data_IF_248631045831
#
_entry.id   IF_248631045831
#
_cell.length_a   1.000
_cell.length_b   1.000
_cell.length_c   1.000
_cell.angle_alpha   90.00
_cell.angle_beta   90.00
_cell.angle_gamma   90.00
#
_symmetry.space_group_name_H-M   'P 1'
#
loop_
_entity.id
_entity.type
_entity.pdbx_description
1 polymer ?
#
# COMPACT_ATOMS: atom_id res chain seq x y z
N UNK A 1 7.45 20.71 -22.10
CA UNK A 1 8.13 20.12 -23.62
C UNK A 1 8.10 18.28 -23.10
N UNK A 2 7.45 17.59 -23.74
CA UNK A 2 8.09 15.85 -23.48
C UNK A 2 9.19 16.05 -23.93
N UNK A 3 10.09 15.06 -23.09
CA UNK A 3 11.07 14.62 -23.35
C UNK A 3 11.09 13.66 -25.03
N UNK A 4 11.84 13.78 -25.96
CA UNK A 4 11.84 12.75 -27.04
C UNK A 4 13.14 12.03 -26.65
N UNK A 5 13.19 10.47 -26.66
CA UNK A 5 14.24 9.89 -26.81
C UNK A 5 14.66 9.23 -27.91
N UNK A 6 15.24 9.69 -28.84
CA UNK A 6 15.93 8.91 -30.19
C UNK A 6 16.59 7.77 -29.97
N UNK A 7 16.91 6.99 -30.59
CA UNK A 7 17.74 6.27 -30.73
C UNK A 7 17.18 4.94 -32.05
N UNK A 8 18.70 4.66 -33.11
CA UNK A 8 19.20 4.09 -33.80
C UNK A 8 19.55 2.14 -33.70
N UNK A 9 18.52 1.46 -33.94
CA UNK A 9 18.72 0.14 -33.73
C UNK A 9 20.24 -0.35 -34.61
N UNK A 10 20.75 -0.70 -33.51
CA UNK A 10 22.65 -1.60 -34.15
C UNK A 10 22.15 -2.69 -34.55
N UNK A 11 23.23 -3.29 -35.40
CA UNK A 11 22.96 -4.47 -35.80
C UNK A 11 23.45 -5.54 -35.08
N UNK A 12 23.67 -5.67 -34.15
CA UNK A 12 23.70 -6.18 -32.91
C UNK A 12 22.77 -6.46 -32.22
N UNK A 13 21.43 -5.42 -32.18
CA UNK A 13 20.28 -5.47 -31.50
C UNK A 13 18.73 -6.17 -32.59
N UNK A 14 19.59 -6.32 -33.97
CA UNK A 14 18.47 -6.97 -34.88
C UNK A 14 18.15 -8.21 -34.35
N UNK A 15 16.58 -7.83 -34.69
CA UNK A 15 15.49 -9.11 -34.26
C UNK A 15 14.93 -9.08 -32.91
N UNK A 16 15.89 -8.16 -32.13
CA UNK A 16 15.59 -8.05 -30.41
C UNK A 16 13.93 -7.62 -30.72
N UNK A 17 13.54 -7.66 -29.31
CA UNK A 17 11.87 -7.18 -29.04
C UNK A 17 12.08 -5.98 -28.48
N UNK A 18 11.12 -4.79 -28.94
CA UNK A 18 11.21 -3.46 -28.77
C UNK A 18 11.32 -3.17 -27.04
N UNK A 19 10.22 -4.07 -26.57
CA UNK A 19 10.39 -3.74 -25.12
C UNK A 19 11.75 -4.08 -24.40
N UNK A 20 12.47 -5.07 -24.94
CA UNK A 20 13.59 -4.92 -24.52
C UNK A 20 14.96 -4.47 -24.64
N UNK A 21 14.81 -4.11 -25.66
CA UNK A 21 15.58 -3.11 -26.75
C UNK A 21 15.81 -1.48 -25.74
N UNK A 22 14.60 -1.23 -26.19
CA UNK A 22 14.20 0.01 -24.87
C UNK A 22 14.46 -0.14 -23.66
N UNK A 23 14.69 -1.17 -22.94
CA UNK A 23 14.93 -1.68 -21.46
C UNK A 23 16.46 -1.76 -21.75
N UNK A 24 17.46 -2.04 -22.69
CA UNK A 24 18.71 -2.15 -22.42
C UNK A 24 19.51 -0.39 -22.71
N UNK A 25 18.63 0.11 -23.23
CA UNK A 25 19.11 1.61 -24.00
C UNK A 25 18.32 2.95 -23.36
N UNK A 26 17.62 2.53 -22.37
CA UNK A 26 16.57 3.77 -21.25
C UNK A 26 16.90 2.70 -19.99
N UNK A 27 16.39 4.27 -19.07
CA UNK A 27 16.62 3.91 -17.98
C UNK A 27 15.30 3.59 -17.25
N UNK A 28 14.33 3.62 -18.17
CA UNK A 28 13.02 2.80 -17.79
C UNK A 28 12.54 1.53 -17.33
N UNK A 29 11.99 0.94 -16.25
CA UNK A 29 11.37 -0.10 -16.06
C UNK A 29 10.88 -0.98 -17.50
N UNK A 30 10.70 -2.28 -17.73
CA UNK A 30 10.05 -2.90 -18.97
C UNK A 30 8.32 -2.36 -18.32
N UNK A 31 7.71 -2.18 -17.08
CA UNK A 31 6.33 -2.00 -17.04
C UNK A 31 6.08 -0.39 -17.85
N UNK A 32 6.87 0.43 -17.43
CA UNK A 32 6.71 1.65 -17.84
C UNK A 32 6.99 1.83 -19.06
N UNK A 33 7.75 1.10 -19.72
CA UNK A 33 7.80 1.44 -21.14
C UNK A 33 6.72 0.33 -22.09
N UNK A 34 5.99 -0.59 -20.93
CA UNK A 34 4.86 -0.73 -21.87
C UNK A 34 3.68 -0.48 -21.44
N UNK A 35 3.06 0.48 -20.66
CA UNK A 35 2.43 1.54 -20.58
C UNK A 35 2.64 2.84 -21.34
N UNK A 36 3.91 3.52 -22.05
CA UNK A 36 4.28 4.20 -22.67
C UNK A 36 4.25 3.76 -24.06
N UNK A 37 4.37 2.42 -24.58
CA UNK A 37 4.03 1.96 -25.67
C UNK A 37 1.87 1.50 -26.21
N UNK A 38 1.63 1.36 -24.71
CA UNK A 38 0.00 1.62 -24.94
C UNK A 38 -0.69 2.80 -24.90
N UNK A 39 0.34 3.94 -24.19
CA UNK A 39 -0.45 5.29 -24.30
C UNK A 39 0.13 5.58 -25.78
N UNK A 40 0.47 5.26 -26.65
CA UNK A 40 1.20 5.63 -28.17
C UNK A 40 2.20 6.62 -28.18
N UNK A 41 2.88 6.29 -26.75
CA UNK A 41 4.00 7.10 -26.94
C UNK A 41 5.58 6.61 -27.71
N UNK A 42 5.84 5.62 -28.57
CA UNK A 42 6.46 4.97 -29.02
C UNK A 42 6.54 4.48 -30.27
N UNK A 43 7.31 5.39 -31.19
CA UNK A 43 6.87 5.21 -32.89
C UNK A 43 8.35 4.44 -33.28
N UNK A 44 8.34 3.66 -34.64
CA UNK A 44 9.43 3.27 -35.34
C UNK A 44 9.30 3.26 -36.58
N UNK A 45 9.89 4.15 -37.24
CA UNK A 45 10.51 4.77 -38.06
C UNK A 45 9.11 5.96 -38.70
N UNK A 46 8.36 6.79 -37.12
CA UNK A 46 7.64 7.19 -37.22
C UNK A 46 6.33 6.45 -37.05
N UNK A 47 6.04 5.64 -37.52
CA UNK A 47 4.68 4.59 -36.97
C UNK A 47 4.78 4.30 -35.22
N UNK A 48 3.44 4.92 -35.03
CA UNK A 48 3.17 4.49 -33.41
C UNK A 48 3.40 2.67 -33.39
N UNK A 49 3.96 2.71 -32.07
CA UNK A 49 3.86 1.32 -32.06
C UNK A 49 3.81 0.44 -30.54
N UNK A 50 2.49 0.25 -30.64
CA UNK A 50 2.01 -0.37 -29.50
C UNK A 50 1.96 -1.60 -29.06
N UNK A 51 2.88 -2.55 -29.87
CA UNK A 51 3.03 -3.94 -29.71
C UNK A 51 4.14 -4.38 -28.86
N UNK A 52 4.72 -4.75 -27.23
CA UNK A 52 5.72 -4.77 -26.80
C UNK A 52 6.42 -6.15 -27.67
N UNK A 53 5.86 -7.04 -28.41
CA UNK A 53 6.98 -7.93 -28.97
C UNK A 53 7.24 -8.00 -30.37
N UNK A 54 6.99 -6.22 -30.53
CA UNK A 54 7.59 -5.90 -31.83
C UNK A 54 8.96 -6.16 -32.18
N UNK A 55 9.61 -6.82 -33.22
CA UNK A 55 10.99 -7.18 -32.88
C UNK A 55 11.57 -6.09 -34.38
N UNK A 56 12.55 -5.27 -33.55
CA UNK A 56 13.14 -4.00 -34.31
C UNK A 56 14.28 -4.61 -35.34
N UNK A 57 14.62 -4.09 -36.29
CA UNK A 57 15.49 -4.41 -37.30
C UNK A 57 16.54 -3.12 -37.62
N UNK A 58 18.09 -3.76 -37.37
CA UNK A 58 18.97 -2.86 -37.48
C UNK A 58 18.62 -1.47 -38.87
N UNK A 59 19.03 -0.03 -37.94
CA UNK A 59 19.01 0.36 -38.63
C UNK A 59 17.59 1.67 -38.81
N UNK A 60 16.38 0.60 -37.91
CA UNK A 60 15.29 1.57 -37.58
C UNK A 60 15.15 2.54 -36.43
N UNK A 61 14.58 3.72 -36.57
CA UNK A 61 14.36 5.07 -36.08
C UNK A 61 13.48 4.56 -34.85
N UNK A 62 13.93 4.45 -33.49
CA UNK A 62 13.15 4.29 -32.82
C UNK A 62 12.67 5.36 -32.15
N UNK A 63 11.63 6.15 -31.85
CA UNK A 63 11.63 7.47 -30.95
C UNK A 63 10.56 7.28 -29.62
N UNK A 64 10.74 7.66 -28.71
CA UNK A 64 10.30 6.78 -27.18
C UNK A 64 10.14 8.87 -26.86
N UNK A 65 9.14 9.24 -26.75
CA UNK A 65 7.72 10.49 -25.97
C UNK A 65 7.96 10.09 -24.61
N UNK A 66 8.45 10.47 -24.24
CA UNK A 66 8.65 10.72 -22.37
C UNK A 66 7.44 11.84 -21.75
N UNK A 67 6.45 11.38 -22.00
CA UNK A 67 5.34 12.93 -21.33
C UNK A 67 6.27 13.49 -19.44
N UNK A 68 6.21 14.35 -19.48
CA UNK A 68 6.84 15.05 -18.60
C UNK A 68 6.22 14.68 -17.70
N UNK A 69 6.51 13.75 -16.57
CA UNK A 69 5.69 13.79 -15.09
C UNK A 69 5.12 15.06 -14.89
N UNK A 70 4.25 15.49 -15.26
CA UNK A 70 3.70 16.92 -14.27
C UNK A 70 3.98 16.46 -13.11
N UNK A 71 4.58 17.04 -12.35
CA UNK A 71 4.50 16.69 -10.85
C UNK A 71 2.70 16.48 -10.41
N UNK A 72 2.43 15.87 -10.09
CA UNK A 72 0.82 16.61 -9.79
C UNK A 72 1.19 17.39 -8.17
N UNK A 73 0.76 18.28 -8.54
CA UNK A 73 0.91 19.27 -7.01
C UNK A 73 0.40 19.10 -6.27
N UNK A 74 0.23 17.81 -5.38
CA UNK A 74 -0.40 17.93 -4.16
C UNK A 74 -0.75 18.84 -3.63
N UNK A 75 -2.04 19.17 -3.88
CA UNK A 75 -2.60 20.51 -3.03
C UNK A 75 -3.15 20.57 -1.27
N UNK A 76 -2.62 20.80 -0.50
CA UNK A 76 -3.43 20.60 0.53
C UNK A 76 -5.05 20.94 0.60
N UNK A 77 -5.20 20.07 1.25
CA UNK A 77 -6.84 20.58 1.68
C UNK A 77 -7.11 20.11 2.93
N UNK A 78 -8.38 20.92 3.37
CA UNK A 78 -9.00 21.10 4.75
C UNK A 78 -9.60 19.53 4.78
N UNK A 79 -9.06 18.68 5.28
CA UNK A 79 -9.84 17.68 5.73
C UNK A 79 -9.55 16.78 7.08
N UNK A 80 -10.13 17.27 8.11
CA UNK A 80 -10.02 16.74 9.53
C UNK A 80 -9.08 15.40 9.60
N UNK A 81 -7.94 15.78 10.94
CA UNK A 81 -7.63 14.74 11.07
C UNK A 81 -6.86 14.72 12.47
N UNK A 82 -7.48 13.27 13.28
CA UNK A 82 -7.29 12.84 14.35
C UNK A 82 -5.65 12.85 14.53
N UNK A 83 -4.64 13.88 14.91
CA UNK A 83 -3.43 13.55 15.53
C UNK A 83 -3.53 13.19 16.88
N UNK A 84 -2.91 12.22 17.29
CA UNK A 84 -3.17 12.07 18.22
C UNK A 84 -1.46 12.07 18.76
N UNK A 85 -0.58 12.48 18.43
CA UNK A 85 0.90 12.78 18.63
C UNK A 85 1.49 13.80 17.64
N UNK A 86 2.22 14.72 18.14
CA UNK A 86 3.19 15.48 16.70
C UNK A 86 3.99 16.20 18.08
N UNK A 87 5.54 16.08 17.09
CA UNK A 87 6.72 17.01 17.49
C UNK A 87 6.95 17.25 15.92
N UNK A 88 8.37 17.36 16.85
CA UNK A 88 9.34 18.56 15.38
C UNK A 88 9.86 17.07 14.45
N UNK A 89 9.87 16.10 14.95
CA UNK A 89 10.44 14.95 13.97
C UNK A 89 8.97 13.89 13.35
N UNK A 90 8.12 13.86 13.84
CA UNK A 90 6.83 13.16 13.81
C UNK A 90 6.13 13.24 14.02
N UNK A 91 5.34 12.52 13.63
CA UNK A 91 3.22 12.56 13.04
C UNK A 91 2.72 11.97 13.27
N UNK A 92 1.42 11.27 14.20
CA UNK A 92 0.75 9.97 14.44
C UNK A 92 -0.24 10.41 14.38
N UNK A 93 -1.14 9.92 13.09
CA UNK A 93 -2.47 10.12 12.91
C UNK A 93 -3.32 8.38 13.41
N UNK A 94 -4.67 8.65 13.76
CA UNK A 94 -5.67 8.15 13.68
C UNK A 94 -6.42 7.60 12.23
N UNK A 95 -5.88 7.79 11.49
CA UNK A 95 -6.52 7.49 10.03
C UNK A 95 -7.53 6.65 9.57
N UNK A 96 -8.93 7.51 9.47
CA UNK A 96 -10.27 7.12 9.14
C UNK A 96 -10.54 5.68 8.09
N UNK A 97 -11.80 4.97 7.91
CA UNK A 97 -12.12 4.01 7.09
C UNK A 97 -12.27 4.76 6.04
N UNK A 98 -11.79 4.46 4.68
CA UNK A 98 -12.49 5.08 3.97
C UNK A 98 -11.63 6.08 3.11
N UNK A 99 -9.97 6.23 4.05
CA UNK A 99 -9.64 7.41 3.55
C UNK A 99 -8.10 6.61 2.67
N UNK A 100 -7.64 6.70 1.82
CA UNK A 100 -6.49 6.53 0.98
C UNK A 100 -5.10 7.45 1.85
N UNK A 101 -3.79 6.56 1.73
CA UNK A 101 -2.92 7.54 2.35
C UNK A 101 -2.56 7.92 1.25
N UNK A 102 -2.44 8.18 -0.06
CA UNK A 102 -1.23 8.97 -1.13
C UNK A 102 -2.00 9.14 -2.32
N UNK A 103 -2.06 9.67 -3.34
CA UNK A 103 -2.55 10.23 -4.50
C UNK A 103 -2.40 8.77 -5.54
N UNK A 104 -3.28 8.23 -5.59
CA UNK A 104 -3.22 7.65 -6.88
C UNK A 104 -4.27 7.00 -7.95
N UNK A 105 -4.10 6.70 -8.84
CA UNK A 105 -5.44 6.92 -10.32
C UNK A 105 -6.57 6.08 -9.69
N UNK A 106 -7.40 7.08 -9.91
CA UNK A 106 -8.81 7.01 -9.09
C UNK A 106 -9.26 7.65 -7.95
N UNK A 107 -7.76 8.13 -6.89
CA UNK A 107 -7.78 8.76 -5.92
C UNK A 107 -7.14 10.07 -6.17
N UNK A 108 -7.47 10.81 -6.56
CA UNK A 108 -6.08 11.79 -7.11
C UNK A 108 -6.01 13.29 -6.14
N UNK A 109 -7.07 13.02 -5.13
CA UNK A 109 -6.98 13.77 -4.08
C UNK A 109 -7.77 13.04 -2.74
N UNK A 110 -8.08 14.36 -2.02
CA UNK A 110 -8.75 13.78 -0.52
C UNK A 110 -8.24 12.81 0.05
N UNK A 111 -7.22 12.22 0.03
CA UNK A 111 -5.71 11.60 0.79
C UNK A 111 -5.50 12.38 1.94
N UNK A 112 -4.81 11.41 2.62
CA UNK A 112 -4.05 11.54 3.86
C UNK A 112 -2.96 12.64 3.73
N UNK A 113 -2.09 12.81 2.74
CA UNK A 113 -1.12 13.22 2.29
C UNK A 113 -1.39 14.77 2.10
N UNK A 114 -2.60 14.90 1.04
CA UNK A 114 -3.51 15.85 1.23
C UNK A 114 -3.62 16.56 2.44
N UNK A 115 -4.10 16.14 3.66
CA UNK A 115 -5.21 16.67 4.76
C UNK A 115 -3.27 16.96 5.51
N UNK A 116 -2.47 16.35 5.86
CA UNK A 116 -1.19 16.58 6.52
C UNK A 116 -0.72 17.78 5.59
N UNK A 117 -0.57 18.05 4.33
CA UNK A 117 0.07 19.06 3.87
C UNK A 117 -0.75 20.26 4.28
N UNK A 118 -1.92 20.29 4.90
CA UNK A 118 -2.61 21.47 5.14
C UNK A 118 -2.79 21.71 6.67
N UNK A 119 -2.50 20.85 7.56
CA UNK A 119 -2.70 20.74 8.59
C UNK A 119 -0.93 20.66 9.71
N UNK A 120 -0.23 20.37 8.96
CA UNK A 120 0.87 19.79 9.51
C UNK A 120 1.52 21.05 8.13
N UNK A 121 2.16 22.21 8.73
CA UNK A 121 3.29 22.94 8.00
C UNK A 121 4.45 23.02 8.04
N UNK A 122 5.13 22.57 8.85
CA UNK A 122 6.37 22.10 9.31
C UNK A 122 7.21 20.23 8.47
N UNK A 123 6.06 20.09 7.47
CA UNK A 123 5.98 18.35 6.95
C UNK A 123 7.05 19.25 5.50
N UNK A 124 8.68 18.63 5.58
CA UNK A 124 9.50 19.17 4.73
C UNK A 124 9.05 18.02 3.50
N UNK A 125 9.14 18.41 2.20
CA UNK A 125 9.22 18.23 0.75
C UNK A 125 10.02 16.31 0.75
N UNK A 126 10.21 15.73 2.00
CA UNK A 126 10.79 14.27 2.00
C UNK A 126 10.57 13.40 0.95
N UNK A 127 11.42 12.40 0.56
CA UNK A 127 10.82 11.16 -0.09
C UNK A 127 10.58 11.93 -1.93
N UNK A 128 10.61 13.20 -1.75
CA UNK A 128 10.32 13.48 -3.52
C UNK A 128 8.91 14.09 -2.72
N UNK A 129 8.67 14.66 -4.57
CA UNK A 129 7.68 15.37 -4.10
C UNK A 129 6.36 14.96 -4.08
N UNK A 130 6.50 13.44 -3.94
CA UNK A 130 4.99 12.60 -4.36
C UNK A 130 4.74 11.89 -3.08
N UNK A 131 5.49 12.21 -2.06
CA UNK A 131 5.42 11.44 -0.90
C UNK A 131 5.69 11.80 0.41
N UNK A 132 5.32 13.39 0.85
CA UNK A 132 6.18 13.88 2.25
C UNK A 132 6.15 13.07 3.35
N UNK A 133 7.37 12.02 3.79
CA UNK A 133 7.23 11.53 5.34
C UNK A 133 6.48 10.80 5.31
N UNK A 134 5.92 9.90 4.26
CA UNK A 134 5.10 8.17 4.34
C UNK A 134 6.38 7.49 3.90
N UNK A 135 6.83 6.72 5.54
CA UNK A 135 7.26 5.69 6.00
C UNK A 135 6.60 4.59 5.46
N UNK A 136 5.23 4.44 5.89
CA UNK A 136 4.74 2.87 5.69
C UNK A 136 3.61 3.55 5.31
N UNK A 137 2.64 2.28 4.92
CA UNK A 137 0.93 2.47 4.62
C UNK A 137 -0.14 1.77 5.23
N UNK A 138 -1.27 2.31 5.34
CA UNK A 138 -2.65 1.68 5.61
C UNK A 138 -3.27 1.53 3.91
N UNK A 139 -4.15 0.39 4.10
CA UNK A 139 -4.92 -0.08 3.39
C UNK A 139 -6.57 1.41 3.10
N UNK A 140 -6.95 1.56 2.08
CA UNK A 140 -7.96 2.76 1.97
C UNK A 140 -9.12 2.43 3.29
N UNK A 141 -9.48 1.06 3.46
CA UNK A 141 -10.54 1.16 4.43
C UNK A 141 -10.00 0.53 5.78
N UNK A 142 -8.89 0.01 5.79
CA UNK A 142 -8.18 -0.15 6.93
C UNK A 142 -7.95 0.99 7.58
N UNK A 143 -8.58 1.46 9.17
CA UNK A 143 -8.32 2.16 9.85
C UNK A 143 -7.55 2.19 10.86
N UNK A 144 -7.00 3.25 12.05
CA UNK A 144 -6.06 3.38 12.81
C UNK A 144 -4.54 4.28 12.57
N UNK A 145 -3.51 3.88 13.68
CA UNK A 145 -2.49 4.49 13.71
C UNK A 145 -1.10 4.21 12.12
N UNK A 146 -1.28 5.33 11.65
CA UNK A 146 0.01 5.78 10.59
C UNK A 146 0.88 6.25 11.39
N UNK A 147 2.12 6.57 10.82
CA UNK A 147 3.37 7.32 11.26
C UNK A 147 4.05 7.73 9.82
N UNK A 148 3.95 9.39 10.57
CA UNK A 148 4.63 10.40 9.38
C UNK A 148 5.89 10.84 9.66
N UNK A 149 7.07 10.56 9.06
CA UNK A 149 7.95 11.55 9.33
C UNK A 149 8.13 13.16 8.95
N UNK A 150 8.52 13.81 9.45
CA UNK A 150 8.43 15.37 9.49
C UNK A 150 9.47 15.77 8.98
N UNK A 151 11.15 14.99 8.75
CA UNK A 151 12.18 15.80 8.36
C UNK A 151 12.96 14.62 7.64
N UNK A 152 13.97 14.97 6.78
CA UNK A 152 14.91 13.85 6.24
C UNK A 152 15.67 12.57 6.96
N UNK A 153 15.65 13.41 8.51
CA UNK A 153 16.80 11.96 9.77
C UNK A 153 15.66 11.46 10.27
N UNK A 154 14.31 11.74 10.45
CA UNK A 154 13.23 10.93 11.02
C UNK A 154 13.09 10.17 9.93
N UNK A 155 12.88 10.37 8.57
CA UNK A 155 12.26 9.38 7.80
C UNK A 155 13.46 8.44 7.81
N UNK A 156 14.70 8.17 7.46
CA UNK A 156 16.06 7.96 7.27
C UNK A 156 15.57 6.88 8.65
N UNK A 157 15.74 7.17 9.63
CA UNK A 157 15.93 6.64 10.62
C UNK A 157 14.60 5.39 11.04
N UNK A 158 13.29 6.18 10.98
CA UNK A 158 12.26 5.14 10.26
C UNK A 158 11.88 4.28 9.63
N UNK A 159 12.32 4.32 8.27
CA UNK A 159 12.79 3.50 7.00
C UNK A 159 13.35 2.52 7.48
N UNK A 160 14.81 2.52 8.06
CA UNK A 160 15.58 1.72 8.82
C UNK A 160 14.72 0.83 9.59
N UNK A 161 13.87 0.85 10.75
CA UNK A 161 13.50 0.74 11.39
C UNK A 161 12.16 -0.52 10.95
N UNK A 162 11.66 0.15 10.03
CA UNK A 162 10.57 -1.03 9.09
C UNK A 162 11.81 -2.00 8.59
N UNK A 163 12.67 -1.35 7.83
CA UNK A 163 13.49 -2.56 6.75
C UNK A 163 14.42 -3.87 8.13
N UNK A 164 14.09 -3.39 9.54
CA UNK A 164 15.23 -3.39 10.63
C UNK A 164 14.11 -4.93 10.86
N UNK A 165 12.64 -4.14 10.79
CA UNK A 165 11.48 -4.93 11.96
C UNK A 165 11.83 -4.95 13.06
N UNK A 166 11.89 -3.33 13.48
CA UNK A 166 12.28 -3.27 15.03
C UNK A 166 11.01 -2.32 15.42
N UNK A 167 9.87 -1.62 14.49
CA UNK A 167 8.92 -1.75 14.78
C UNK A 167 7.84 -2.83 14.93
N UNK A 168 6.89 -2.93 16.24
CA UNK A 168 6.07 -3.75 16.50
C UNK A 168 4.71 -3.04 15.91
N UNK A 169 3.77 -3.70 15.45
CA UNK A 169 1.73 -3.29 14.55
C UNK A 169 1.23 -4.28 14.89
N UNK A 170 0.51 -3.82 16.05
CA UNK A 170 -0.56 -4.89 16.63
C UNK A 170 -1.88 -4.02 15.63
N UNK A 171 -2.58 -5.24 15.27
CA UNK A 171 -3.89 -4.72 14.53
C UNK A 171 -5.20 -5.56 15.27
N UNK A 172 -6.62 -4.73 15.53
CA UNK A 172 -7.97 -5.82 15.76
C UNK A 172 -8.27 -5.82 14.35
N UNK A 173 -8.74 -6.97 14.09
CA UNK A 173 -9.39 -7.43 13.24
C UNK A 173 -10.87 -8.56 14.13
N UNK A 174 -11.66 -8.58 13.08
CA UNK A 174 -12.79 -9.60 13.07
C UNK A 174 -13.21 -10.26 12.20
N UNK A 175 -12.58 -11.82 12.33
CA UNK A 175 -12.64 -12.73 11.10
C UNK A 175 -13.88 -13.26 11.17
N UNK A 176 -14.12 -14.14 9.96
CA UNK A 176 -15.35 -14.97 10.02
C UNK A 176 -15.06 -16.34 10.32
N UNK A 177 -15.82 -16.61 11.17
CA UNK A 177 -16.17 -18.53 11.18
C UNK A 177 -15.07 -18.40 13.17
N UNK A 178 -15.22 -19.37 13.14
CA UNK A 178 -14.60 -20.06 15.31
C UNK A 178 -13.15 -20.62 14.58
N UNK A 179 -12.46 -20.07 15.27
CA UNK A 179 -10.92 -20.32 15.06
C UNK A 179 -11.21 -21.38 16.22
N UNK A 180 -10.22 -22.97 15.93
CA UNK A 180 -10.12 -24.15 16.82
C UNK A 180 -8.95 -24.03 17.53
N UNK A 181 -7.66 -23.08 17.22
CA UNK A 181 -6.53 -22.57 17.82
C UNK A 181 -6.89 -21.05 18.68
N UNK A 182 -5.95 -20.97 19.65
CA UNK A 182 -5.92 -19.90 20.48
C UNK A 182 -5.04 -19.03 19.76
N UNK A 183 -4.02 -19.27 18.79
CA UNK A 183 -3.29 -18.37 18.14
C UNK A 183 -2.55 -19.16 16.95
N UNK A 184 -1.84 -18.26 16.08
CA UNK A 184 -1.17 -19.34 15.13
C UNK A 184 -0.34 -18.16 14.67
N UNK A 185 0.60 -18.73 13.42
CA UNK A 185 1.25 -17.57 12.51
C UNK A 185 0.96 -17.78 10.81
N UNK A 186 0.67 -17.27 10.23
CA UNK A 186 0.72 -17.26 8.54
C UNK A 186 1.97 -16.90 8.19
N UNK A 187 2.55 -17.96 7.27
CA UNK A 187 3.78 -17.87 6.73
C UNK A 187 3.76 -18.19 5.52
N UNK A 188 3.10 -17.32 4.39
CA UNK A 188 3.13 -17.71 3.21
C UNK A 188 3.62 -15.80 2.71
N UNK A 189 4.23 -16.51 1.28
CA UNK A 189 4.51 -15.57 0.84
C UNK A 189 3.03 -14.64 -0.58
N UNK A 190 3.28 -13.34 -0.82
CA UNK A 190 2.17 -12.69 -1.23
C UNK A 190 2.76 -12.18 -2.39
N UNK A 191 2.39 -12.07 -3.92
CA UNK A 191 2.36 -10.84 -4.58
C UNK A 191 0.79 -10.64 -5.30
N UNK A 192 1.20 -10.03 -6.79
CA UNK A 192 -0.23 -9.78 -7.33
C UNK A 192 -0.99 -10.90 -8.00
N UNK A 193 -2.38 -10.51 -7.40
CA UNK A 193 -2.96 -11.83 -8.18
C UNK A 193 -2.62 -11.55 -9.79
N UNK A 194 -2.38 -12.91 -10.28
CA UNK A 194 -2.71 -13.33 -11.81
C UNK A 194 -3.16 -12.29 -12.88
N UNK A 195 -4.52 -12.80 -12.23
CA UNK A 195 -5.57 -12.59 -13.25
C UNK A 195 -6.77 -11.10 -12.38
N UNK A 196 -7.06 -10.87 -11.40
CA UNK A 196 -7.46 -10.01 -11.07
C UNK A 196 -6.55 -9.05 -10.06
N UNK A 197 -6.03 -7.75 -10.99
CA UNK A 197 -5.07 -7.06 -10.55
C UNK A 197 -5.42 -5.98 -9.33
N UNK A 198 -6.57 -5.85 -8.94
CA UNK A 198 -7.44 -5.34 -7.88
C UNK A 198 -6.91 -6.26 -6.27
N UNK A 199 -6.46 -7.84 -6.71
CA UNK A 199 -6.12 -8.28 -5.60
C UNK A 199 -4.77 -8.70 -5.33
N UNK A 200 -4.68 -9.04 -4.58
CA UNK A 200 -3.12 -10.43 -4.02
C UNK A 200 -3.73 -11.36 -3.75
N UNK A 201 -2.52 -12.22 -3.50
CA UNK A 201 -2.28 -13.59 -3.74
C UNK A 201 -1.23 -14.19 -2.80
N UNK A 202 -1.82 -15.54 -2.34
CA UNK A 202 -0.60 -16.39 -1.75
C UNK A 202 0.28 -17.00 -3.50
N UNK A 203 1.13 -16.45 -3.31
CA UNK A 203 2.11 -17.43 -5.00
C UNK A 203 3.45 -18.09 -4.53
N UNK A 204 3.32 -18.98 -5.09
CA UNK A 204 5.17 -19.01 -4.49
C UNK A 204 6.38 -18.48 -4.74
N UNK A 205 6.32 -17.39 -5.84
CA UNK A 205 7.61 -16.77 -5.92
C UNK A 205 6.98 -15.08 -6.22
N UNK A 206 5.90 -15.12 -4.69
CA UNK A 206 5.46 -13.85 -3.69
C UNK A 206 6.88 -13.51 -3.04
N UNK A 207 6.48 -12.69 -2.75
CA UNK A 207 7.52 -11.59 -1.26
C UNK A 207 6.90 -12.05 -0.32
N UNK A 208 8.32 -12.79 0.85
CA UNK A 208 8.15 -13.92 2.33
C UNK A 208 7.04 -12.75 2.56
N UNK A 209 6.00 -13.45 3.91
CA UNK A 209 5.02 -12.35 4.33
C UNK A 209 5.17 -13.27 5.51
N UNK A 210 4.69 -12.95 6.35
CA UNK A 210 4.77 -13.65 8.19
C UNK A 210 3.41 -12.46 8.73
N UNK A 211 2.66 -13.65 9.14
CA UNK A 211 1.50 -12.47 10.04
C UNK A 211 1.48 -13.55 11.18
N UNK A 212 1.28 -13.37 12.43
CA UNK A 212 1.02 -13.93 13.78
C UNK A 212 -0.33 -13.25 14.31
N UNK A 213 -0.95 -14.30 15.06
CA UNK A 213 -2.67 -13.81 15.39
C UNK A 213 -2.88 -14.46 16.94
N UNK A 214 -3.68 -13.67 17.16
CA UNK A 214 -4.23 -14.48 18.62
C UNK A 214 -5.69 -14.41 18.76
N UNK A 215 -6.25 -15.28 19.43
CA UNK A 215 -8.10 -15.11 19.66
C UNK A 215 -7.90 -14.04 20.87
N UNK A 216 -8.77 -13.33 20.61
CA UNK A 216 -8.89 -12.48 21.85
C UNK A 216 -10.31 -12.79 22.29
N UNK A 217 -11.75 -12.74 21.46
CA UNK A 217 -12.80 -13.52 22.12
C UNK A 217 -13.30 -14.24 20.68
N UNK A 218 -14.13 -14.96 21.08
CA UNK A 218 -14.94 -15.89 20.19
C UNK A 218 -16.54 -15.28 20.51
N UNK A 219 -16.80 -15.04 19.12
CA UNK A 219 -18.09 -14.35 18.99
C UNK A 219 -18.74 -15.33 17.93
N UNK A 220 -20.45 -14.78 17.57
CA UNK A 220 -21.65 -15.41 16.93
C UNK A 220 -20.95 -15.58 15.84
N UNK A 221 -20.58 -16.87 15.18
CA UNK A 221 -19.94 -17.21 13.77
C UNK A 221 -18.64 -15.87 13.62
N UNK A 222 -17.97 -15.57 14.56
CA UNK A 222 -17.23 -14.75 14.15
C UNK A 222 -15.59 -14.71 14.95
N UNK A 223 -14.70 -14.39 14.92
CA UNK A 223 -13.47 -14.29 15.92
C UNK A 223 -13.11 -13.19 16.13
N UNK A 224 -13.03 -12.03 17.50
CA UNK A 224 -12.24 -11.31 17.22
C UNK A 224 -10.58 -11.13 17.88
N UNK A 225 -9.61 -10.61 17.16
CA UNK A 225 -8.07 -11.36 16.82
C UNK A 225 -7.28 -10.00 17.19
N UNK A 226 -6.09 -10.18 18.20
CA UNK A 226 -4.98 -9.54 17.94
C UNK A 226 -4.24 -10.25 16.90
N UNK A 227 -3.95 -9.27 15.55
CA UNK A 227 -2.48 -9.40 14.33
C UNK A 227 -1.74 -8.70 14.52
N UNK A 228 -0.64 -9.60 14.34
CA UNK A 228 1.28 -8.62 14.30
C UNK A 228 1.57 -9.21 13.15
N UNK A 229 1.61 -8.13 12.64
CA UNK A 229 2.57 -7.91 11.34
C UNK A 229 4.29 -8.35 11.57
N UNK A 230 4.55 -9.40 11.15
CA UNK A 230 6.12 -9.41 10.92
C UNK A 230 6.63 -8.80 9.81
N UNK A 231 6.14 -8.79 8.78
CA UNK A 231 5.98 -8.04 7.32
C UNK A 231 4.86 -6.85 6.91
N UNK A 232 5.28 -5.73 6.21
CA UNK A 232 4.05 -5.50 6.09
C UNK A 232 3.84 -5.08 4.08
N UNK A 233 3.06 -6.30 3.86
CA UNK A 233 3.00 -5.97 1.97
C UNK A 233 1.43 -6.01 2.27
N UNK A 234 0.97 -4.97 1.19
CA UNK A 234 -0.07 -4.82 0.76
C UNK A 234 -1.28 -5.86 0.77
N UNK A 235 -2.04 -5.72 1.49
CA UNK A 235 -3.40 -6.24 1.94
C UNK A 235 -3.16 -7.52 2.78
N UNK A 236 -2.21 -7.91 3.07
CA UNK A 236 -1.23 -8.91 4.17
C UNK A 236 -2.52 -9.56 4.81
N UNK A 237 -2.38 -9.11 5.95
CA UNK A 237 -3.78 -9.51 6.75
C UNK A 237 -5.00 -9.97 6.28
N UNK A 238 -5.14 -8.94 5.20
CA UNK A 238 -6.68 -9.56 4.18
C UNK A 238 -6.31 -10.77 3.87
N UNK A 239 -5.50 -10.84 2.76
CA UNK A 239 -4.90 -12.83 1.70
C UNK A 239 -4.55 -13.97 2.50
N UNK A 240 -3.44 -13.23 4.14
CA UNK A 240 -3.54 -14.19 5.08
C UNK A 240 -4.75 -15.09 5.97
N UNK A 241 -5.69 -14.32 6.12
CA UNK A 241 -6.99 -14.44 6.74
C UNK A 241 -7.88 -14.90 5.83
N UNK A 242 -7.71 -14.39 4.69
CA UNK A 242 -8.50 -15.57 3.54
C UNK A 242 -7.93 -16.90 2.70
N UNK A 243 -6.51 -17.21 3.29
CA UNK A 243 -6.38 -18.17 2.61
C UNK A 243 -6.58 -19.41 3.74
N UNK A 244 -6.61 -19.38 4.99
CA UNK A 244 -7.00 -19.86 6.06
C UNK A 244 -8.49 -20.29 6.22
N UNK A 245 -9.48 -19.78 5.25
CA UNK A 245 -10.54 -19.82 5.74
C UNK A 245 -11.35 -18.87 6.56
N UNK A 246 -10.64 -18.17 7.00
CA UNK A 246 -11.19 -16.88 7.81
C UNK A 246 -11.36 -15.04 7.49
N UNK A 247 -11.68 -15.17 6.39
CA UNK A 247 -12.06 -13.91 5.72
C UNK A 247 -12.12 -13.16 6.66
N UNK A 248 -11.29 -11.74 6.68
CA UNK A 248 -11.96 -10.33 7.30
C UNK A 248 -13.58 -10.23 7.12
N UNK A 249 -14.43 -9.51 8.18
CA UNK A 249 -15.88 -9.38 8.31
C UNK A 249 -15.38 -7.74 7.53
N UNK A 250 -16.89 -8.10 6.45
CA UNK A 250 -16.88 -6.33 6.07
C UNK A 250 -15.56 -6.39 4.51
N UNK A 251 -14.72 -7.33 4.56
CA UNK A 251 -13.40 -7.34 3.13
C UNK A 251 -14.61 -6.88 1.72
N UNK A 252 -14.72 -6.40 0.89
CA UNK A 252 -15.67 -5.95 -0.04
C UNK A 252 -14.44 -7.17 -1.05
N UNK A 253 -13.81 -6.90 -1.06
CA UNK A 253 -12.51 -7.88 -2.00
C UNK A 253 -12.34 -9.17 -1.86
N UNK A 254 -11.79 -9.49 -0.67
CA UNK A 254 -11.89 -10.91 -0.19
C UNK A 254 -13.21 -11.74 -0.03
N UNK A 255 -13.60 -11.20 0.38
CA UNK A 255 -15.38 -11.91 1.33
C UNK A 255 -16.07 -11.15 0.56
N UNK A 256 -16.63 -10.63 -0.54
CA UNK A 256 -17.81 -10.07 -0.97
C UNK A 256 -19.39 -10.69 -0.91
N UNK A 257 -19.12 -12.19 -0.66
CA UNK A 257 -20.40 -12.61 -0.41
C UNK A 257 -20.69 -13.39 1.08
N UNK A 258 -19.64 -12.87 2.29
CA UNK A 258 -19.94 -13.93 3.56
C UNK A 258 -21.32 -13.19 4.00
N UNK A 259 -21.85 -14.23 4.43
CA UNK A 259 -23.21 -13.42 5.07
C UNK A 259 -22.95 -13.77 6.67
N UNK A 260 -23.26 -13.02 7.14
CA UNK A 260 -23.33 -12.40 8.73
C UNK A 260 -24.40 -12.31 9.56
N UNK A 261 -24.86 -12.73 10.52
CA UNK A 261 -25.88 -12.30 11.13
C UNK A 261 -26.67 -11.05 11.63
N UNK A 262 -25.31 -10.25 11.43
CA UNK A 262 -25.58 -8.68 11.79
C UNK A 262 -24.75 -8.23 11.17
N UNK A 263 -25.59 -6.73 10.34
CA UNK A 263 -24.67 -5.58 9.32
C UNK A 263 -23.26 -5.75 9.43
N UNK A 264 -22.67 -5.56 9.09
CA UNK A 264 -21.12 -5.25 8.66
C UNK A 264 -21.26 -3.84 7.79
N UNK A 265 -20.43 -2.65 8.61
CA UNK A 265 -20.66 -1.63 7.84
C UNK A 265 -19.37 -1.31 7.10
N UNK A 266 -18.29 -1.76 7.34
CA UNK A 266 -16.96 -1.71 7.43
C UNK A 266 -15.77 -2.89 7.29
N UNK A 267 -14.94 -2.75 6.57
CA UNK A 267 -13.74 -3.89 6.76
C UNK A 267 -13.44 -3.56 8.36
N UNK A 268 -13.37 -4.81 9.06
CA UNK A 268 -13.01 -4.75 10.68
C UNK A 268 -11.43 -5.52 10.92
N UNK A 269 -10.98 -4.21 10.27
CA UNK A 269 -9.23 -4.61 10.36
C UNK A 269 -8.84 -2.97 10.54
N UNK A 270 -8.19 -2.69 12.00
CA UNK A 270 -7.99 -1.36 12.79
C UNK A 270 -6.51 -1.19 13.34
N UNK A 271 -5.24 -1.02 12.66
CA UNK A 271 -4.19 -0.62 13.03
C UNK A 271 -4.29 0.20 14.46
N UNK A 272 -4.15 -0.72 15.73
CA UNK A 272 -4.25 -0.46 17.20
C UNK A 272 -3.25 -0.31 17.91
N UNK A 273 -2.38 -0.51 17.67
CA UNK A 273 -1.12 -0.21 18.33
C UNK A 273 -0.18 -0.01 17.54
N UNK A 274 0.96 0.64 17.66
CA UNK A 274 2.36 0.91 16.92
C UNK A 274 3.57 1.04 17.90
N UNK A 275 4.56 0.76 18.18
CA UNK A 275 5.67 0.83 19.13
C UNK A 275 6.54 0.95 18.27
N UNK A 276 7.55 1.86 18.19
CA UNK A 276 8.67 2.34 17.67
C UNK A 276 9.36 3.02 18.80
N UNK A 277 11.04 3.33 17.90
CA UNK A 277 11.87 4.45 18.59
C UNK A 277 12.11 5.28 17.99
N UNK A 278 11.60 6.58 18.78
CA UNK A 278 12.00 7.85 18.31
C UNK A 278 12.98 8.21 18.10
N UNK A 279 13.08 8.85 16.71
CA UNK A 279 13.77 8.96 15.58
C UNK A 279 15.11 10.02 16.31
N UNK A 280 14.72 10.75 16.88
CA UNK A 280 15.30 12.01 17.70
C UNK A 280 15.97 11.74 19.12
N UNK A 281 15.06 11.25 20.12
CA UNK A 281 15.21 11.08 21.04
C UNK A 281 15.86 9.55 21.77
N UNK A 282 15.65 8.47 20.86
CA UNK A 282 16.11 6.96 21.05
C UNK A 282 15.00 6.69 22.23
N UNK A 283 13.63 7.33 22.64
CA UNK A 283 13.01 6.51 23.08
C UNK A 283 12.18 5.82 22.61
N UNK A 284 12.05 4.66 22.91
CA UNK A 284 11.05 3.54 22.97
C UNK A 284 9.31 4.14 23.14
N UNK A 285 8.61 4.57 22.24
CA UNK A 285 7.28 4.85 22.45
C UNK A 285 6.15 3.72 21.46
N UNK A 286 5.32 3.71 22.98
CA UNK A 286 4.45 3.22 22.08
C UNK A 286 2.34 4.01 22.59
N UNK A 287 2.02 3.74 21.15
CA UNK A 287 0.90 4.54 21.09
C UNK A 287 -0.64 3.12 20.79
N UNK A 288 -1.60 3.70 21.12
CA UNK A 288 -2.69 2.90 20.31
C UNK A 288 -3.68 4.00 19.80
N UNK A 289 -4.59 3.40 18.99
CA UNK A 289 -5.82 4.31 18.55
C UNK A 289 -7.07 3.42 19.46
N UNK A 290 -8.15 4.50 19.77
CA UNK A 290 -9.44 3.87 20.45
C UNK A 290 -9.91 3.26 19.01
N UNK A 291 -10.64 2.02 19.46
CA UNK A 291 -11.66 1.38 18.57
C UNK A 291 -12.66 2.50 17.91
N UNK A 292 -12.59 2.65 16.13
CA UNK A 292 -13.50 3.30 15.76
C UNK A 292 -15.16 3.04 16.39
N UNK A 293 -16.05 3.82 16.97
CA UNK A 293 -17.47 3.36 16.87
C UNK A 293 -18.28 1.91 15.92
N UNK A 294 -17.98 2.36 14.76
CA UNK A 294 -18.70 1.52 13.83
C UNK A 294 -18.07 0.01 14.56
N UNK A 295 -16.95 -0.25 15.03
CA UNK A 295 -16.32 -1.42 15.16
C UNK A 295 -16.52 -1.93 16.32
N UNK A 296 -16.53 -1.27 17.25
CA UNK A 296 -17.35 -1.35 18.46
C UNK A 296 -18.89 -1.49 18.11
N UNK A 297 -19.65 -1.13 17.97
CA UNK A 297 -20.88 -1.41 18.05
C UNK A 297 -21.25 -3.00 17.19
N UNK A 298 -20.03 -2.82 16.18
CA UNK A 298 -20.34 -4.05 15.65
C UNK A 298 -19.66 -5.40 16.66
N UNK A 299 -18.94 -5.22 17.16
CA UNK A 299 -18.35 -6.38 17.95
C UNK A 299 -19.40 -6.42 19.19
N UNK A 300 -20.03 -5.52 19.89
CA UNK A 300 -21.52 -5.77 20.42
C UNK A 300 -22.37 -6.55 20.27
N UNK A 301 -23.02 -6.20 19.37
CA UNK A 301 -24.27 -6.83 18.05
C UNK A 301 -23.47 -8.35 17.74
N UNK A 302 -21.94 -8.57 17.74
CA UNK A 302 -21.69 -10.07 17.54
C UNK A 302 -21.35 -10.56 18.68
N UNK A 303 -21.35 -10.18 19.85
CA UNK A 303 -21.65 -10.75 21.31
C UNK A 303 -23.05 -10.95 21.93
N UNK A 304 -23.80 -10.62 21.23
CA UNK A 304 -25.52 -11.03 21.62
C UNK A 304 -25.43 -12.35 21.21
N UNK A 305 -25.95 -13.12 22.45
CA UNK A 305 -26.60 -14.43 21.81
C UNK A 305 -27.83 -14.77 20.32
#
# INVERSE_FOLDING_TARGET
MDQIIELTVAPEDDGMRIDAYLRAHTEFSRSRISALMLEGAVSVDSEVQAKPAFKVTAGQRIALAVPQTRPVDILPQDIPLDILYQDADVVIVNKPCGMVVHPAAGNEDGTLVNALLYHVHDLSGIGGEMRPGIVHRLDKDTSGLILIAKNDRAHAALSEQFKARTMETHYRAVAFGNFPEESGLIDAPIARHPVDRKKMAIVPDGKPSQTEWKVMERLKGATYLDVHLLTGRTHQIRVHMHSIGHPLLGDRIYAPNIRTSVHIPRLMLHAYSLAFTHPATGERMTLCAPLPEKFETTLEKLRQP
#
